data_IF_569287966415
#
_entry.id   IF_569287966415
#
_cell.length_a   1.000
_cell.length_b   1.000
_cell.length_c   1.000
_cell.angle_alpha   90.00
_cell.angle_beta   90.00
_cell.angle_gamma   90.00
#
_symmetry.space_group_name_H-M   'P 1'
#
loop_
_entity.id
_entity.type
_entity.pdbx_description
1 polymer ?
#
# COMPACT_ATOMS: atom_id res chain seq x y z
N UNK A 1 1.38 -10.87 16.26
CA UNK A 1 0.97 -11.01 15.21
C UNK A 1 -0.26 -10.97 14.29
N UNK A 2 -1.25 -11.43 15.30
CA UNK A 2 -2.71 -10.73 14.72
C UNK A 2 -3.11 -9.57 14.98
N UNK A 3 -2.40 -9.10 15.28
CA UNK A 3 -2.99 -7.47 16.16
C UNK A 3 -2.27 -6.11 15.14
N UNK A 4 -1.40 -6.64 14.59
CA UNK A 4 -0.41 -6.19 13.50
C UNK A 4 -1.15 -5.97 12.00
N UNK A 5 -1.93 -7.34 11.93
CA UNK A 5 -2.15 -8.04 10.78
C UNK A 5 -3.23 -7.15 10.92
N UNK A 6 -4.36 -6.89 11.62
CA UNK A 6 -5.73 -6.44 11.84
C UNK A 6 -5.74 -4.99 11.77
N UNK A 7 -4.32 -4.31 12.22
CA UNK A 7 -3.91 -2.79 11.99
C UNK A 7 -3.64 -2.43 10.60
N UNK A 8 -2.60 -3.24 9.86
CA UNK A 8 -2.49 -3.22 8.94
C UNK A 8 -3.63 -3.58 7.35
N UNK A 9 -4.91 -4.36 7.87
CA UNK A 9 -5.08 -4.14 7.15
C UNK A 9 -6.41 -3.13 6.83
N UNK A 10 -6.79 -2.63 7.87
CA UNK A 10 -7.76 -0.90 7.77
C UNK A 10 -6.94 -0.02 7.65
N UNK A 11 -5.78 0.12 7.91
CA UNK A 11 -5.15 0.94 7.34
C UNK A 11 -4.94 0.87 5.46
N UNK A 12 -4.61 -0.46 5.32
CA UNK A 12 -4.46 -0.84 3.55
C UNK A 12 -5.86 -0.41 2.96
N UNK A 13 -6.90 -0.62 3.63
CA UNK A 13 -8.35 -0.63 3.35
C UNK A 13 -8.64 0.64 3.16
N UNK A 14 -8.23 1.10 3.96
CA UNK A 14 -8.84 2.89 3.95
C UNK A 14 -7.47 3.77 2.79
N UNK A 15 -6.54 3.41 2.35
CA UNK A 15 -5.10 4.04 1.70
C UNK A 15 -6.25 3.22 0.29
N UNK A 16 -6.63 2.37 0.07
CA UNK A 16 -6.97 1.86 -1.45
C UNK A 16 -8.33 2.17 -1.15
N UNK A 17 -9.18 2.77 -0.82
CA UNK A 17 -10.35 3.70 -0.30
C UNK A 17 -10.28 5.29 -1.15
N UNK A 18 -9.09 5.28 -0.07
CA UNK A 18 -8.96 7.35 -0.23
C UNK A 18 -8.53 7.34 -1.54
N UNK A 19 -7.25 6.16 -2.02
CA UNK A 19 -7.08 6.45 -3.47
C UNK A 19 -7.75 6.59 -4.58
N UNK A 20 -8.63 5.54 -4.31
CA UNK A 20 -9.74 5.56 -5.76
C UNK A 20 -10.19 6.75 -5.82
N UNK A 21 -10.63 7.59 -4.70
CA UNK A 21 -11.45 8.30 -4.89
C UNK A 21 -11.28 10.03 -5.07
N UNK A 22 -9.41 10.05 -4.65
CA UNK A 22 -8.97 11.31 -4.76
C UNK A 22 -9.41 12.63 -6.08
N UNK A 23 -9.72 11.51 -6.61
CA UNK A 23 -9.87 12.57 -8.55
C UNK A 23 -11.07 12.59 -8.74
N UNK A 24 -12.40 12.67 -7.77
CA UNK A 24 -13.28 12.71 -7.63
C UNK A 24 -13.78 13.88 -7.63
N UNK A 25 -12.51 14.18 -5.89
CA UNK A 25 -13.09 15.67 -5.03
C UNK A 25 -12.31 16.82 -5.30
N UNK A 26 -13.24 18.19 -4.96
CA UNK A 26 -13.21 19.29 -5.52
C UNK A 26 -11.44 19.55 -4.50
N UNK A 27 -10.75 20.88 -5.05
CA UNK A 27 -9.20 20.99 -5.03
C UNK A 27 -8.71 21.16 -3.72
N UNK A 28 -9.50 21.43 -2.58
CA UNK A 28 -9.31 21.79 -1.20
C UNK A 28 -9.32 20.17 -0.35
N UNK A 29 -10.78 19.88 -0.72
CA UNK A 29 -10.58 17.92 -0.21
C UNK A 29 -9.65 17.21 -0.65
N UNK A 30 -9.45 17.17 -2.16
CA UNK A 30 -8.47 16.68 -2.37
C UNK A 30 -6.99 16.55 -2.04
N UNK A 31 -7.02 18.13 -1.75
CA UNK A 31 -5.19 18.30 -1.10
C UNK A 31 -5.52 17.46 0.50
N UNK A 32 -6.12 17.44 1.37
CA UNK A 32 -6.51 16.56 2.69
C UNK A 32 -6.41 15.57 2.09
N UNK A 33 -7.18 14.79 1.38
CA UNK A 33 -6.83 13.33 1.11
C UNK A 33 -5.79 13.00 0.77
N UNK A 34 -5.07 13.76 -0.24
CA UNK A 34 -3.21 13.59 -0.38
C UNK A 34 -2.87 13.37 0.56
N UNK A 35 -2.31 13.99 1.78
CA UNK A 35 -2.01 14.48 2.93
C UNK A 35 -2.56 13.40 3.77
N UNK A 36 -3.39 12.89 3.70
CA UNK A 36 -3.73 11.60 4.71
C UNK A 36 -3.44 10.49 4.20
N UNK A 37 -3.83 10.11 3.10
CA UNK A 37 -3.16 9.08 2.11
C UNK A 37 -1.94 8.71 2.00
N UNK A 38 -1.29 10.28 1.73
CA UNK A 38 0.61 10.06 1.81
C UNK A 38 0.75 9.31 3.03
N UNK A 39 0.23 9.71 3.72
CA UNK A 39 0.92 9.50 5.56
C UNK A 39 0.46 8.19 5.97
N UNK A 40 -0.88 7.85 5.76
CA UNK A 40 -0.94 6.56 5.96
C UNK A 40 -0.04 5.28 5.01
N UNK A 41 -0.22 5.94 3.68
CA UNK A 41 1.15 5.26 2.84
C UNK A 41 2.22 4.87 3.41
N UNK A 42 2.36 5.84 4.42
CA UNK A 42 4.07 5.72 5.20
C UNK A 42 4.06 5.01 6.22
N UNK A 43 2.93 4.61 7.08
CA UNK A 43 2.53 3.85 8.14
C UNK A 43 2.30 2.26 7.70
N UNK A 44 2.23 2.05 6.48
CA UNK A 44 1.67 0.94 6.03
C UNK A 44 2.92 0.48 5.17
N UNK A 45 3.85 1.33 4.57
CA UNK A 45 5.29 0.98 4.63
C UNK A 45 6.20 0.58 5.82
N UNK A 46 6.26 1.38 6.38
CA UNK A 46 7.22 1.08 8.20
C UNK A 46 5.98 0.10 8.91
N UNK A 47 4.91 -0.53 8.75
CA UNK A 47 4.13 -1.58 9.31
C UNK A 47 5.09 -2.68 8.32
N UNK A 48 4.53 -3.01 7.45
CA UNK A 48 5.28 -3.56 6.65
C UNK A 48 6.68 -4.25 6.57
N UNK A 49 7.70 -3.11 6.67
CA UNK A 49 8.89 -3.40 7.22
C UNK A 49 8.96 -4.38 8.29
N UNK A 50 7.91 -3.95 9.02
CA UNK A 50 8.05 -4.17 10.64
C UNK A 50 8.20 -5.41 10.93
N UNK A 51 6.48 -5.50 9.94
CA UNK A 51 6.64 -6.85 9.37
C UNK A 51 7.10 -8.02 9.12
N UNK A 52 8.15 -8.13 8.27
CA UNK A 52 8.88 -8.76 7.11
C UNK A 52 10.24 -9.12 8.24
N UNK A 53 10.87 -7.82 8.39
CA UNK A 53 11.96 -8.15 9.40
C UNK A 53 11.48 -9.52 10.31
N UNK A 54 10.06 -8.44 11.52
CA UNK A 54 9.90 -9.67 12.47
C UNK A 54 9.49 -10.84 12.06
N UNK A 55 9.02 -11.82 10.92
CA UNK A 55 8.97 -12.61 10.14
C UNK A 55 10.44 -13.11 10.02
N UNK A 56 11.29 -12.74 9.46
CA UNK A 56 12.49 -13.20 9.47
C UNK A 56 13.47 -13.81 10.36
N UNK A 57 13.55 -12.38 11.54
CA UNK A 57 13.90 -12.68 12.69
C UNK A 57 13.46 -14.09 13.94
N UNK A 58 12.08 -14.11 13.66
CA UNK A 58 11.54 -15.33 14.20
C UNK A 58 11.62 -16.27 13.68
N UNK A 59 12.21 -16.65 12.43
CA UNK A 59 12.11 -17.58 11.85
C UNK A 59 10.39 -18.95 11.91
N UNK A 60 9.51 -17.58 11.26
CA UNK A 60 8.37 -18.24 11.44
C UNK A 60 8.18 -19.22 10.24
N UNK A 61 7.54 -20.35 10.86
CA UNK A 61 7.56 -21.69 9.70
C UNK A 61 7.02 -21.40 8.57
N UNK A 62 7.70 -21.86 7.46
CA UNK A 62 7.47 -21.35 5.85
C UNK A 62 7.25 -23.40 5.59
N UNK A 63 6.19 -23.57 5.26
CA UNK A 63 6.29 -25.24 5.18
C UNK A 63 6.96 -25.74 3.73
N UNK A 64 7.42 -26.94 4.12
CA UNK A 64 8.38 -27.11 2.67
C UNK A 64 7.51 -27.03 1.57
N UNK A 65 8.02 -26.67 0.40
CA UNK A 65 6.84 -26.94 -1.14
C UNK A 65 6.04 -25.45 -1.07
N UNK A 66 6.50 -24.56 0.21
CA UNK A 66 5.39 -23.43 0.71
C UNK A 66 4.87 -22.54 -1.44
N UNK A 67 5.41 -22.29 -1.96
CA UNK A 67 5.01 -21.76 -3.84
C UNK A 67 4.44 -22.90 -3.86
N UNK A 68 3.80 -24.03 -3.56
CA UNK A 68 2.73 -24.66 -4.38
C UNK A 68 1.84 -25.09 -3.51
N UNK A 69 1.68 -23.56 -2.23
CA UNK A 69 0.54 -23.61 -1.24
C UNK A 69 -0.04 -22.38 -1.82
N UNK A 70 -1.32 -21.96 -2.42
CA UNK A 70 -1.85 -20.67 -2.58
C UNK A 70 -1.71 -19.65 -1.25
N UNK A 71 -2.23 -20.42 -0.38
CA UNK A 71 -2.66 -19.35 0.75
C UNK A 71 -1.25 -19.15 1.07
N UNK A 72 -0.35 -19.15 0.89
CA UNK A 72 0.79 -19.03 1.71
C UNK A 72 1.92 -18.64 0.74
N UNK A 73 1.71 -18.59 -0.57
CA UNK A 73 2.05 -17.93 -1.83
C UNK A 73 1.93 -16.67 -1.55
N UNK A 74 0.60 -16.75 -1.37
CA UNK A 74 -0.12 -15.45 -1.51
C UNK A 74 -0.41 -14.60 -0.42
N UNK A 75 0.35 -14.88 0.91
CA UNK A 75 1.20 -14.23 1.55
C UNK A 75 2.29 -13.05 1.08
N UNK A 76 3.35 -14.33 0.66
CA UNK A 76 4.49 -14.07 0.33
C UNK A 76 4.40 -12.65 -0.39
N UNK A 77 3.25 -13.24 -1.62
CA UNK A 77 3.19 -11.80 -2.38
C UNK A 77 3.21 -10.68 -1.78
N UNK A 78 2.16 -10.43 -1.05
CA UNK A 78 1.67 -9.21 -0.60
C UNK A 78 2.94 -8.15 0.02
N UNK A 79 3.93 -8.99 0.56
CA UNK A 79 4.62 -8.47 1.13
C UNK A 79 5.67 -7.29 -0.30
N UNK A 80 6.21 -8.05 -1.13
CA UNK A 80 6.56 -7.27 -2.63
C UNK A 80 6.10 -5.85 -2.81
N UNK A 81 4.81 -6.24 -2.71
CA UNK A 81 3.37 -5.48 -4.09
C UNK A 81 2.88 -4.35 -2.95
N UNK A 82 2.75 -4.28 -1.30
CA UNK A 82 2.57 -3.66 -0.30
C UNK A 82 3.52 -3.23 0.01
N UNK A 83 5.00 -2.69 -0.05
CA UNK A 83 6.21 -2.47 -0.31
C UNK A 83 6.48 -1.57 -1.76
N UNK A 84 6.21 -1.94 -2.58
CA UNK A 84 6.21 -1.12 -3.84
C UNK A 84 5.57 0.19 -3.71
N UNK A 85 4.27 -0.50 -3.30
CA UNK A 85 3.03 0.60 -3.76
C UNK A 85 3.15 2.39 -2.77
N UNK A 86 3.66 2.29 -1.74
CA UNK A 86 3.94 3.40 -1.23
C UNK A 86 5.07 3.92 -1.61
N UNK A 87 6.19 3.24 -2.22
CA UNK A 87 7.14 3.86 -3.03
C UNK A 87 7.13 4.63 -4.73
N UNK A 88 5.96 3.73 -5.41
CA UNK A 88 5.60 4.52 -6.19
C UNK A 88 4.42 5.93 -6.09
N UNK A 89 3.60 5.62 -4.79
CA UNK A 89 3.10 6.76 -4.65
C UNK A 89 4.13 7.99 -3.92
N UNK A 90 4.93 7.82 -3.55
CA UNK A 90 6.08 8.61 -2.75
C UNK A 90 7.11 9.62 -4.20
N UNK A 91 6.92 8.41 -5.35
CA UNK A 91 7.69 8.80 -6.77
C UNK A 91 6.66 9.88 -7.48
N UNK A 92 5.02 9.76 -7.58
CA UNK A 92 4.25 10.28 -8.01
C UNK A 92 4.22 11.61 -6.93
N UNK A 93 4.21 11.62 -5.95
CA UNK A 93 4.09 12.82 -4.74
C UNK A 93 5.87 13.40 -5.50
N UNK A 94 6.55 13.00 -5.52
CA UNK A 94 8.34 13.73 -5.59
C UNK A 94 8.32 14.58 -7.17
N UNK A 95 7.79 13.71 -7.41
CA UNK A 95 7.56 14.78 -9.27
C UNK A 95 6.79 15.40 -9.42
N UNK A 96 5.74 15.88 -8.31
CA UNK A 96 4.32 16.76 -8.84
C UNK A 96 4.86 18.33 -8.77
N UNK A 97 4.05 19.04 -9.54
CA UNK A 97 4.04 20.65 -9.41
C UNK A 97 3.50 21.12 -8.29
N UNK A 98 2.55 20.47 -7.09
CA UNK A 98 2.16 21.16 -6.02
C UNK A 98 2.66 20.58 -5.03
N UNK A 99 2.94 21.44 -3.97
CA UNK A 99 3.11 21.20 -2.65
C UNK A 99 2.49 19.48 -2.22
N UNK A 100 3.26 18.79 -1.44
CA UNK A 100 2.56 17.28 -1.07
C UNK A 100 3.56 17.33 0.70
N UNK A 101 2.50 17.14 1.46
CA UNK A 101 2.95 16.57 2.42
C UNK A 101 2.34 15.89 3.48
N UNK A 102 2.79 14.45 3.19
CA UNK A 102 2.52 13.30 4.44
C UNK A 102 1.98 14.18 5.62
N UNK A 103 0.89 13.47 6.15
CA UNK A 103 0.52 14.13 7.72
C UNK A 103 0.34 15.46 7.75
N UNK A 104 0.69 16.61 6.88
CA UNK A 104 0.79 18.52 6.69
C UNK A 104 2.35 18.40 7.23
N UNK A 105 2.93 17.59 7.85
CA UNK A 105 4.80 18.30 7.86
C UNK A 105 5.75 17.76 7.05
N UNK A 106 5.09 16.38 6.69
CA UNK A 106 6.49 15.54 6.07
C UNK A 106 6.51 16.22 4.45
N UNK A 107 7.56 16.76 4.15
CA UNK A 107 7.25 17.29 2.97
C UNK A 107 7.96 16.26 1.75
N UNK A 108 7.38 15.61 0.82
CA UNK A 108 7.66 14.49 -0.26
C UNK A 108 8.06 15.29 -0.95
N UNK A 109 7.41 16.63 -1.71
CA UNK A 109 7.43 17.53 -2.90
C UNK A 109 8.97 18.26 -2.64
N UNK A 110 9.58 18.50 -4.14
CA UNK A 110 10.59 19.12 -3.71
C UNK A 110 11.69 18.07 -3.17
N UNK A 111 11.65 17.02 -3.31
CA UNK A 111 13.03 15.75 -2.95
C UNK A 111 14.00 16.19 -4.54
N UNK A 112 13.15 16.47 -5.65
CA UNK A 112 13.30 15.95 -7.03
C UNK A 112 12.55 17.64 -8.11
N UNK A 113 13.27 17.95 -8.64
CA UNK A 113 12.45 18.78 -9.88
C UNK A 113 11.55 18.00 -10.41
N UNK A 114 9.96 19.16 -10.36
CA UNK A 114 9.10 18.62 -11.30
C UNK A 114 8.88 18.11 -12.37
N UNK A 115 8.50 17.00 -12.77
CA UNK A 115 8.43 16.19 -13.73
C UNK A 115 7.33 15.54 -14.54
N UNK A 116 6.21 15.97 -14.79
CA UNK A 116 4.69 16.04 -15.33
C UNK A 116 4.74 14.21 -16.37
N UNK A 117 5.52 13.64 -16.81
CA UNK A 117 5.98 12.82 -17.31
C UNK A 117 6.71 11.51 -16.65
N UNK A 118 7.48 11.69 -15.79
CA UNK A 118 7.59 10.75 -14.67
C UNK A 118 6.42 10.50 -13.76
N UNK A 119 5.59 12.07 -13.25
CA UNK A 119 4.52 11.54 -12.37
C UNK A 119 3.64 10.55 -12.75
N UNK A 120 2.81 11.12 -14.28
CA UNK A 120 2.22 10.20 -15.21
C UNK A 120 2.29 8.92 -15.03
N UNK A 121 3.38 8.86 -15.30
CA UNK A 121 3.94 7.00 -15.29
C UNK A 121 4.21 5.80 -14.11
N UNK A 122 4.77 7.30 -12.81
CA UNK A 122 4.53 6.43 -11.62
C UNK A 122 2.92 6.42 -11.26
N UNK A 123 2.30 7.35 -11.34
CA UNK A 123 0.96 6.91 -11.17
C UNK A 123 0.02 6.12 -11.80
N UNK A 124 0.17 5.79 -12.82
CA UNK A 124 -0.42 4.95 -13.68
C UNK A 124 0.34 3.19 -13.18
N UNK A 125 1.82 3.25 -12.54
CA UNK A 125 2.03 2.15 -11.99
C UNK A 125 1.22 1.84 -10.58
N UNK A 126 1.44 2.76 -9.90
CA UNK A 126 0.94 3.04 -8.92
C UNK A 126 -1.14 2.74 -8.29
N UNK A 127 -1.31 3.56 -9.74
CA UNK A 127 -2.79 2.67 -9.95
C UNK A 127 -2.67 1.26 -10.40
N UNK A 128 -2.02 0.36 -11.02
CA UNK A 128 -2.57 -0.64 -11.67
C UNK A 128 -2.36 -1.52 -10.75
N UNK A 129 -1.26 -1.10 -9.94
CA UNK A 129 -0.70 -2.08 -8.90
C UNK A 129 -1.27 -1.94 -7.56
N UNK A 130 -2.88 -0.80 -7.15
CA UNK A 130 -3.80 -0.85 -6.66
C UNK A 130 -4.70 -1.69 -6.91
N UNK A 131 -4.94 -1.56 -8.56
CA UNK A 131 -6.12 -2.81 -9.06
C UNK A 131 -5.72 -3.87 -8.42
N UNK A 132 -4.06 -4.36 -8.67
CA UNK A 132 -3.66 -6.00 -8.52
C UNK A 132 -3.69 -6.25 -6.60
N UNK A 133 -3.08 -5.37 -5.67
CA UNK A 133 -3.52 -5.39 -4.42
C UNK A 133 -5.02 -5.40 -4.12
N UNK A 134 -6.42 -5.04 -4.64
CA UNK A 134 -7.44 -4.89 -4.11
C UNK A 134 -8.36 -6.76 -4.51
N UNK A 135 -7.30 -6.99 -5.82
CA UNK A 135 -7.89 -8.10 -6.30
C UNK A 135 -7.51 -9.48 -5.48
N UNK A 136 -5.91 -9.23 -4.88
CA UNK A 136 -5.76 -9.89 -3.85
C UNK A 136 -6.65 -9.92 -2.12
N UNK A 137 -6.68 -8.38 -1.85
CA UNK A 137 -7.10 -8.29 -0.83
C UNK A 137 -8.61 -9.34 -0.96
N UNK A 138 -9.64 -9.38 -1.79
CA UNK A 138 -10.54 -9.59 -2.07
C UNK A 138 -10.53 -11.36 -2.45
N UNK A 139 -9.68 -11.74 -3.05
CA UNK A 139 -9.53 -13.10 -2.75
C UNK A 139 -8.70 -13.86 -1.46
N UNK A 140 -8.11 -12.97 -1.09
CA UNK A 140 -7.97 -13.42 0.34
C UNK A 140 -8.74 -13.26 1.45
N UNK A 141 -9.87 -12.28 1.56
CA UNK A 141 -11.25 -12.60 1.80
C UNK A 141 -11.73 -13.30 1.87
N UNK A 142 -12.14 -14.09 0.53
CA UNK A 142 -13.03 -15.09 0.06
C UNK A 142 -12.58 -16.21 0.39
N UNK A 143 -11.47 -16.42 0.76
CA UNK A 143 -10.61 -17.78 1.05
C UNK A 143 -10.97 -17.85 2.70
N UNK A 144 -10.67 -16.84 3.56
CA UNK A 144 -11.11 -17.06 4.92
C UNK A 144 -12.45 -17.45 5.02
N UNK A 145 -13.25 -16.46 4.50
CA UNK A 145 -14.97 -16.57 4.60
C UNK A 145 -15.33 -18.63 4.46
N UNK A 146 -15.19 -18.77 3.46
CA UNK A 146 -15.06 -20.27 2.91
C UNK A 146 -14.76 -20.90 4.22
N UNK A 147 -13.88 -20.65 4.74
CA UNK A 147 -12.73 -21.71 5.61
C UNK A 147 -13.86 -21.80 6.93
N UNK A 148 -14.59 -20.62 7.05
CA UNK A 148 -15.70 -20.44 8.30
C UNK A 148 -17.15 -20.95 8.12
N UNK A 149 -17.20 -21.13 6.80
CA UNK A 149 -18.73 -22.43 6.78
C UNK A 149 -18.42 -23.65 6.23
N UNK A 150 -17.24 -23.69 6.13
CA UNK A 150 -16.40 -25.21 5.54
C UNK A 150 -16.38 -26.43 7.00
#
# INVERSE_FOLDING_TARGET
AKVLHWIAGVFIGFNLMSGWRISNFELDIKEVLIMIHSGVGLVVFTLMLVRWWWRKKNNLYTPPNWWKRPPVLLQWIFYPLLLIQPVLGFSVAMYNEYEVKAFGFIHISGLADSNPALRAMFLDFHTWLAVAIILLVLTHGADRLRGLFS
#
